data_IF_151243914710
#
_entry.id   IF_151243914710
#
_cell.length_a   1.000
_cell.length_b   1.000
_cell.length_c   1.000
_cell.angle_alpha   90.00
_cell.angle_beta   90.00
_cell.angle_gamma   90.00
#
_symmetry.space_group_name_H-M   'P 1'
#
loop_
_entity.id
_entity.type
_entity.pdbx_description
1 polymer ?
#
# COMPACT_ATOMS: atom_id res chain seq x y z
N UNK A 1 -70.30 -30.65 14.70
CA UNK A 1 -69.06 -30.44 14.47
C UNK A 1 -68.44 -29.93 13.45
N UNK A 2 -67.52 -28.90 14.01
CA UNK A 2 -66.69 -27.78 13.44
C UNK A 2 -65.12 -28.10 12.98
N UNK A 3 -65.22 -28.70 11.82
CA UNK A 3 -63.91 -29.31 11.04
C UNK A 3 -62.71 -27.69 10.85
N UNK A 4 -61.81 -27.53 11.86
CA UNK A 4 -60.34 -26.30 11.82
C UNK A 4 -59.80 -27.01 10.90
N UNK A 5 -59.42 -26.30 9.39
CA UNK A 5 -58.74 -26.24 8.55
C UNK A 5 -57.66 -25.37 9.25
N UNK A 6 -56.62 -25.96 9.21
CA UNK A 6 -54.97 -25.43 9.35
C UNK A 6 -54.42 -24.95 8.84
N UNK A 7 -54.40 -23.73 7.92
CA UNK A 7 -53.45 -23.62 6.60
C UNK A 7 -52.32 -23.65 7.33
N UNK A 8 -51.03 -24.27 6.91
CA UNK A 8 -49.78 -23.87 7.03
C UNK A 8 -49.23 -22.92 5.72
N UNK A 9 -48.78 -21.61 6.58
CA UNK A 9 -47.91 -21.58 5.43
C UNK A 9 -46.46 -21.44 5.49
N UNK A 10 -46.18 -22.32 4.31
CA UNK A 10 -44.79 -22.41 3.95
C UNK A 10 -43.46 -21.13 3.21
N UNK A 11 -43.10 -20.59 4.12
CA UNK A 11 -42.54 -19.43 3.67
C UNK A 11 -40.99 -20.14 3.36
N UNK A 12 -41.02 -19.87 1.63
CA UNK A 12 -39.87 -20.16 1.11
C UNK A 12 -38.76 -19.24 1.34
N UNK A 13 -37.58 -19.76 2.43
CA UNK A 13 -36.72 -18.37 2.06
C UNK A 13 -35.80 -18.71 0.89
N UNK A 14 -36.00 -17.76 0.43
CA UNK A 14 -34.92 -17.70 -0.98
C UNK A 14 -33.66 -16.95 -0.27
N UNK A 15 -32.79 -18.33 -0.40
CA UNK A 15 -31.28 -17.67 0.28
C UNK A 15 -30.89 -17.24 -1.28
N UNK A 16 -30.57 -15.77 -1.64
CA UNK A 16 -30.03 -14.92 -2.76
C UNK A 16 -28.75 -15.58 -2.69
N UNK A 17 -27.69 -16.22 -3.09
CA UNK A 17 -26.18 -16.54 -2.76
C UNK A 17 -25.89 -15.39 -3.73
N UNK A 18 -24.92 -14.62 -3.13
CA UNK A 18 -23.87 -13.26 -3.41
C UNK A 18 -22.92 -13.89 -3.75
N UNK A 19 -23.23 -14.38 -5.45
CA UNK A 19 -21.70 -14.80 -5.95
C UNK A 19 -20.25 -13.63 -5.96
N UNK A 20 -19.77 -14.43 -4.62
CA UNK A 20 -18.78 -13.40 -4.16
C UNK A 20 -17.83 -13.50 -5.29
N UNK A 21 -17.85 -12.64 -6.93
CA UNK A 21 -16.82 -12.64 -7.54
C UNK A 21 -15.18 -12.36 -6.90
N UNK A 22 -14.30 -13.64 -7.06
CA UNK A 22 -13.26 -12.90 -6.55
C UNK A 22 -12.67 -11.85 -7.02
N UNK A 23 -12.11 -10.71 -6.08
CA UNK A 23 -11.90 -9.44 -6.80
C UNK A 23 -10.47 -9.74 -7.55
N UNK A 24 -10.68 -8.87 -8.80
CA UNK A 24 -9.80 -8.94 -9.52
C UNK A 24 -8.70 -8.47 -9.79
N UNK A 25 -7.26 -8.74 -9.72
CA UNK A 25 -5.85 -7.92 -9.39
C UNK A 25 -5.62 -6.96 -10.69
N UNK A 26 -5.76 -5.51 -10.57
CA UNK A 26 -4.96 -4.50 -11.36
C UNK A 26 -3.82 -4.39 -10.91
N UNK A 27 -2.96 -4.07 -12.34
CA UNK A 27 -1.89 -3.42 -12.29
C UNK A 27 -1.94 -2.12 -12.50
N UNK A 28 -1.17 -1.16 -11.69
CA UNK A 28 -1.09 0.11 -11.61
C UNK A 28 0.53 0.37 -12.23
N UNK A 29 0.63 1.20 -13.60
CA UNK A 29 1.77 1.45 -14.01
C UNK A 29 2.22 3.46 -13.66
N UNK A 30 3.54 3.20 -13.45
CA UNK A 30 3.63 4.69 -13.00
C UNK A 30 5.39 4.85 -14.07
N UNK A 31 4.98 5.46 -14.86
CA UNK A 31 6.14 5.95 -15.45
C UNK A 31 6.42 4.39 -16.75
N UNK A 32 7.30 4.72 -17.54
CA UNK A 32 7.77 3.33 -17.95
C UNK A 32 8.09 2.35 -17.81
N UNK A 33 7.35 1.17 -18.43
CA UNK A 33 7.27 -0.23 -18.13
C UNK A 33 8.78 -0.63 -18.00
N UNK A 34 9.23 -1.03 -16.79
CA UNK A 34 10.49 -1.53 -16.83
C UNK A 34 10.11 -3.47 -16.79
N UNK A 35 9.46 -3.72 -16.86
CA UNK A 35 8.69 -5.17 -16.94
C UNK A 35 9.19 -5.96 -16.28
N UNK A 36 10.01 -6.03 -15.11
CA UNK A 36 10.58 -6.62 -14.28
C UNK A 36 9.55 -6.96 -12.45
N UNK A 37 9.04 -5.60 -12.61
CA UNK A 37 7.79 -5.26 -11.25
C UNK A 37 7.09 -4.56 -11.66
N UNK A 38 5.68 -4.57 -11.43
CA UNK A 38 4.77 -3.91 -11.25
C UNK A 38 4.84 -2.85 -9.80
N UNK A 39 4.55 -1.04 -9.79
CA UNK A 39 4.93 -0.24 -9.00
C UNK A 39 3.47 -0.19 -7.79
N UNK A 40 2.72 -0.57 -8.23
CA UNK A 40 1.52 -1.03 -7.24
C UNK A 40 0.78 -2.56 -8.15
N UNK A 41 -0.28 -3.17 -7.06
CA UNK A 41 -0.92 -3.32 -7.48
C UNK A 41 -2.08 -3.56 -6.91
N UNK A 42 -3.60 -3.23 -7.17
CA UNK A 42 -4.94 -3.16 -6.54
C UNK A 42 -5.78 -4.25 -6.61
N UNK A 43 -6.09 -4.98 -4.96
CA UNK A 43 -6.90 -6.06 -5.34
C UNK A 43 -7.87 -5.59 -4.06
N UNK A 44 -9.46 -5.84 -4.70
CA UNK A 44 -10.53 -4.99 -3.95
C UNK A 44 -10.34 -3.77 -3.56
N UNK A 45 -10.49 -3.61 -2.35
CA UNK A 45 -9.97 -2.17 -2.16
C UNK A 45 -8.40 -1.84 -1.25
N UNK A 46 -8.22 -2.93 -1.82
CA UNK A 46 -6.18 -2.67 -1.32
C UNK A 46 -5.58 -2.49 -1.81
N UNK A 47 -4.42 -1.74 -1.75
CA UNK A 47 -3.31 -1.58 -2.40
C UNK A 47 -1.90 -2.05 -2.25
N UNK A 48 -0.85 -2.83 -2.93
CA UNK A 48 0.01 -3.19 -2.76
C UNK A 48 1.28 -2.55 -3.47
N UNK A 49 1.73 -1.32 -2.85
CA UNK A 49 3.13 -1.02 -3.92
C UNK A 49 4.18 -1.85 -3.34
N UNK A 50 5.36 -1.55 -4.64
CA UNK A 50 6.63 -2.45 -4.77
C UNK A 50 7.39 -1.12 -3.47
N UNK A 51 8.01 -1.60 -3.30
CA UNK A 51 9.45 -1.27 -2.53
C UNK A 51 9.67 0.15 -3.41
N UNK A 52 9.98 1.41 -2.84
CA UNK A 52 10.26 2.69 -3.43
C UNK A 52 11.70 3.21 -2.38
N UNK A 53 12.52 3.00 -3.38
CA UNK A 53 13.89 3.93 -2.92
C UNK A 53 14.21 5.36 -3.36
N UNK A 54 15.01 6.11 -3.31
CA UNK A 54 15.42 7.48 -3.25
C UNK A 54 15.76 7.77 -4.89
N UNK A 55 15.26 7.05 -5.66
CA UNK A 55 15.49 7.44 -7.02
C UNK A 55 14.64 8.86 -7.45
N UNK A 56 14.99 9.82 -8.34
CA UNK A 56 14.28 10.89 -8.73
C UNK A 56 13.85 10.25 -10.21
N UNK A 57 12.75 9.65 -10.40
CA UNK A 57 12.22 9.25 -11.63
C UNK A 57 12.80 10.01 -13.18
N UNK A 58 12.71 11.12 -12.97
CA UNK A 58 12.56 12.26 -14.28
C UNK A 58 14.83 12.17 -14.04
N UNK A 59 15.48 12.26 -13.53
CA UNK A 59 16.42 11.85 -13.89
C UNK A 59 17.79 10.51 -13.43
N UNK A 60 16.96 9.23 -12.85
CA UNK A 60 16.79 7.82 -12.47
C UNK A 60 18.52 8.16 -11.59
N UNK A 61 18.65 9.02 -11.31
CA UNK A 61 19.45 9.71 -10.17
C UNK A 61 19.06 9.04 -8.70
N UNK A 62 19.76 8.41 -7.64
CA UNK A 62 19.75 8.14 -6.50
C UNK A 62 19.80 9.68 -5.87
N UNK A 63 19.30 10.31 -4.69
CA UNK A 63 19.26 11.59 -3.90
C UNK A 63 20.29 11.17 -3.24
N UNK A 64 21.09 12.65 -2.96
CA UNK A 64 22.81 12.42 -1.97
C UNK A 64 22.18 12.19 -0.57
N UNK A 65 22.83 11.38 0.24
CA UNK A 65 22.15 11.42 1.84
C UNK A 65 21.18 10.86 2.38
N UNK A 66 21.33 10.51 3.25
CA UNK A 66 19.56 9.52 3.89
C UNK A 66 18.04 10.36 3.76
N UNK A 67 18.64 11.90 4.27
CA UNK A 67 17.24 12.89 4.36
C UNK A 67 16.49 13.04 3.03
N UNK A 68 17.41 13.22 2.15
CA UNK A 68 17.02 13.40 0.56
C UNK A 68 16.41 12.26 -0.27
N UNK A 69 17.04 11.36 0.21
CA UNK A 69 16.64 9.95 -0.48
C UNK A 69 14.93 9.54 0.32
N UNK A 70 14.98 9.67 1.70
CA UNK A 70 13.82 9.64 2.54
C UNK A 70 12.64 10.39 1.60
N UNK A 71 12.90 11.94 1.39
CA UNK A 71 12.05 12.62 0.74
C UNK A 71 11.71 12.27 -0.63
N UNK A 72 12.53 11.87 -1.31
CA UNK A 72 12.47 11.14 -2.81
C UNK A 72 11.25 10.01 -2.67
N UNK A 73 11.94 8.76 -1.24
CA UNK A 73 10.90 7.86 -1.09
C UNK A 73 9.38 8.12 -1.16
N UNK A 74 9.16 9.49 -0.32
CA UNK A 74 7.85 9.77 0.05
C UNK A 74 7.18 9.97 -1.59
N UNK A 75 8.17 10.86 -1.76
CA UNK A 75 7.38 11.39 -3.47
C UNK A 75 6.72 10.57 -4.34
N UNK A 76 7.95 9.14 -4.36
CA UNK A 76 8.09 8.16 -5.02
C UNK A 76 6.36 7.42 -5.07
N UNK A 77 6.18 7.01 -3.28
CA UNK A 77 5.39 6.49 -2.85
C UNK A 77 4.19 7.01 -3.24
N UNK A 78 3.99 8.68 -2.77
CA UNK A 78 2.93 9.41 -3.08
C UNK A 78 2.24 8.95 -4.43
N UNK A 79 3.54 9.21 -5.86
CA UNK A 79 2.92 9.20 -6.79
C UNK A 79 2.24 7.82 -7.31
N UNK A 80 2.81 6.62 -6.59
CA UNK A 80 2.34 5.26 -7.08
C UNK A 80 0.59 4.88 -5.96
N UNK A 81 0.80 5.50 -4.86
CA UNK A 81 -0.64 5.61 -3.96
C UNK A 81 -1.79 6.10 -4.94
N UNK A 82 -1.40 7.29 -5.08
CA UNK A 82 -2.44 8.59 -6.33
C UNK A 82 -2.47 7.81 -7.23
N UNK A 83 -1.86 7.64 -8.78
CA UNK A 83 -2.06 6.75 -9.25
C UNK A 83 -2.70 5.29 -9.33
N UNK A 84 -2.79 4.95 -8.01
CA UNK A 84 -3.55 3.65 -7.73
C UNK A 84 -5.19 3.82 -7.28
N UNK A 85 -5.27 5.41 -7.09
CA UNK A 85 -6.76 5.95 -6.81
C UNK A 85 -6.47 5.92 -4.85
N UNK A 86 -5.84 6.00 -4.10
CA UNK A 86 -5.58 6.07 -2.58
C UNK A 86 -4.44 7.55 -2.61
N UNK A 87 -3.76 7.39 -1.69
CA UNK A 87 -3.09 8.74 -1.06
C UNK A 87 -2.05 8.27 0.11
N UNK A 88 -1.74 8.90 0.82
CA UNK A 88 -0.03 8.56 2.14
C UNK A 88 -1.24 8.79 2.68
N UNK A 89 -2.05 8.88 3.32
CA UNK A 89 -3.10 9.56 4.58
C UNK A 89 -3.96 7.86 4.79
N UNK A 90 -3.90 7.34 3.35
CA UNK A 90 -5.09 5.97 3.92
C UNK A 90 -4.01 4.73 3.45
N UNK A 91 -2.63 4.97 3.97
CA UNK A 91 -1.35 3.61 4.44
C UNK A 91 -2.34 3.68 5.31
N UNK A 92 -2.60 1.60 5.36
CA UNK A 92 -2.83 0.81 6.59
C UNK A 92 -1.11 0.45 7.38
N UNK A 93 -0.60 0.22 6.56
CA UNK A 93 0.52 -0.84 6.81
C UNK A 93 1.97 -0.27 5.84
N UNK A 94 3.49 0.61 6.50
CA UNK A 94 4.65 0.42 5.89
C UNK A 94 5.08 -0.27 6.87
N UNK A 95 6.15 -1.41 5.43
CA UNK A 95 7.71 -1.55 5.58
C UNK A 95 8.56 -0.79 5.59
N UNK A 96 9.61 -0.92 6.11
CA UNK A 96 10.39 0.28 6.44
C UNK A 96 12.30 -0.71 5.93
N UNK A 97 12.99 -0.57 4.97
CA UNK A 97 14.22 -0.99 5.06
C UNK A 97 15.35 -0.20 5.22
N UNK A 98 15.83 -0.14 6.22
CA UNK A 98 17.14 0.92 6.16
C UNK A 98 18.40 0.05 5.64
N UNK A 99 19.65 0.73 5.63
CA UNK A 99 20.75 -0.30 5.13
C UNK A 99 21.76 0.49 6.47
N UNK A 100 21.39 0.96 7.03
CA UNK A 100 22.02 1.24 8.32
C UNK A 100 20.93 1.51 9.74
N UNK A 101 21.19 1.09 10.70
CA UNK A 101 19.71 1.50 12.08
C UNK A 101 20.17 2.72 12.86
N UNK A 102 21.65 2.93 12.51
CA UNK A 102 21.75 4.50 12.88
C UNK A 102 21.12 5.52 12.65
N UNK A 103 20.01 5.62 10.84
CA UNK A 103 19.62 6.37 10.67
C UNK A 103 18.39 5.94 11.18
N UNK A 104 17.79 5.41 12.29
CA UNK A 104 16.26 4.77 12.70
C UNK A 104 16.24 6.04 13.67
N UNK A 105 17.11 7.10 14.26
CA UNK A 105 16.44 8.27 14.74
C UNK A 105 15.52 9.58 13.94
N UNK A 106 16.53 9.86 12.86
CA UNK A 106 16.29 10.28 11.74
C UNK A 106 15.03 10.07 10.77
N UNK A 107 14.68 8.72 10.36
CA UNK A 107 14.16 8.18 10.01
C UNK A 107 12.35 8.47 10.15
N UNK A 108 12.55 8.26 12.01
CA UNK A 108 11.63 8.34 12.42
C UNK A 108 10.68 9.19 12.97
N UNK A 109 11.78 10.78 13.10
CA UNK A 109 11.36 12.15 13.02
C UNK A 109 10.94 12.44 11.67
N UNK A 110 11.39 12.30 10.63
CA UNK A 110 11.07 12.39 9.64
C UNK A 110 9.61 12.24 8.42
N UNK A 111 9.94 11.03 9.09
CA UNK A 111 8.55 9.77 8.95
C UNK A 111 7.01 10.53 10.03
N UNK A 112 7.02 10.49 11.04
CA UNK A 112 6.47 11.37 11.74
C UNK A 112 5.44 12.71 11.01
N UNK A 113 6.45 13.30 10.72
CA UNK A 113 6.38 14.68 10.06
C UNK A 113 5.23 14.18 8.49
N UNK A 114 4.91 13.03 7.99
CA UNK A 114 4.34 12.91 6.65
C UNK A 114 2.61 12.58 6.93
N UNK A 115 2.42 12.47 8.05
CA UNK A 115 1.19 12.12 8.27
C UNK A 115 0.52 13.37 9.45
N UNK A 116 -1.19 13.43 8.83
CA UNK A 116 -1.59 14.64 9.94
C UNK A 116 -1.90 14.23 11.05
N UNK A 117 -2.66 13.06 11.09
CA UNK A 117 -3.34 12.03 11.73
C UNK A 117 -2.08 10.68 12.46
N UNK A 118 -2.91 9.74 12.86
CA UNK A 118 -2.50 8.37 13.18
C UNK A 118 -1.20 8.35 12.02
N UNK A 119 -0.57 7.18 12.41
CA UNK A 119 0.52 6.94 11.06
C UNK A 119 0.48 5.54 11.16
N UNK A 120 0.24 4.65 10.10
CA UNK A 120 0.14 3.65 9.64
C UNK A 120 0.90 2.43 10.45
N UNK A 121 0.40 1.14 11.18
CA UNK A 121 0.97 0.07 11.42
C UNK A 121 2.38 0.09 10.91
N UNK A 122 3.98 0.18 11.15
CA UNK A 122 5.00 0.22 10.73
C UNK A 122 5.71 -1.13 11.81
N UNK A 123 6.58 -1.79 10.12
CA UNK A 123 7.91 -2.16 10.54
C UNK A 123 9.10 -1.72 10.15
N UNK A 124 10.20 -1.72 11.08
CA UNK A 124 11.32 -1.39 10.57
C UNK A 124 12.73 -2.85 10.84
N UNK A 125 13.04 -2.84 9.91
CA UNK A 125 14.05 -3.84 9.75
C UNK A 125 15.58 -3.10 9.23
N UNK A 126 16.63 -3.25 9.80
CA UNK A 126 17.47 -3.00 8.69
C UNK A 126 18.28 -4.61 7.92
N UNK A 127 18.36 -3.82 6.85
CA UNK A 127 18.79 -5.20 5.71
C UNK A 127 20.11 -4.76 5.46
N UNK A 128 20.74 -6.33 4.48
CA UNK A 128 22.40 -6.71 4.62
C UNK A 128 22.39 -5.43 3.38
N UNK A 129 21.90 -5.14 2.23
CA UNK A 129 21.73 -4.11 1.27
C UNK A 129 20.78 -4.07 0.58
N UNK A 130 20.38 -2.89 0.20
CA UNK A 130 19.55 -2.30 -0.38
C UNK A 130 19.70 -2.04 -2.29
N UNK A 131 18.69 -1.92 -3.35
CA UNK A 131 18.93 -1.73 -4.39
C UNK A 131 19.86 -0.07 -4.99
N UNK A 132 20.56 -0.14 -5.73
CA UNK A 132 21.46 1.08 -6.08
C UNK A 132 22.49 2.01 -4.76
N UNK A 133 22.70 0.96 -4.20
CA UNK A 133 23.27 1.29 -3.12
C UNK A 133 22.38 2.59 -1.86
N UNK A 134 21.30 2.16 -1.78
CA UNK A 134 19.84 3.21 -1.61
C UNK A 134 19.95 3.05 0.22
N UNK A 135 20.11 3.87 0.98
CA UNK A 135 20.03 3.70 2.39
C UNK A 135 18.59 3.34 3.06
N UNK A 136 17.52 3.67 2.54
CA UNK A 136 16.39 3.18 2.80
C UNK A 136 15.67 2.98 1.58
N UNK A 137 14.35 1.86 2.11
CA UNK A 137 13.54 1.93 1.06
C UNK A 137 12.06 1.46 1.86
N UNK A 138 10.90 1.98 1.20
CA UNK A 138 9.36 1.75 1.82
C UNK A 138 8.89 0.95 0.90
N UNK A 139 7.73 0.03 1.44
CA UNK A 139 6.89 -0.22 0.80
C UNK A 139 5.89 0.26 1.69
N UNK A 140 4.28 -0.24 1.11
CA UNK A 140 2.83 0.07 1.71
C UNK A 140 1.80 -0.28 1.39
N UNK A 141 0.67 -0.82 2.04
CA UNK A 141 -0.73 -1.39 2.22
C UNK A 141 -1.52 -0.08 2.18
N UNK A 142 -2.38 -0.05 1.53
CA UNK A 142 -3.16 0.84 1.57
C UNK A 142 -4.53 0.91 1.73
N UNK A 143 -5.52 1.86 1.72
CA UNK A 143 -6.78 1.25 0.92
C UNK A 143 -7.30 2.48 0.26
N UNK A 144 -8.40 2.04 -1.24
CA UNK A 144 -9.14 3.08 -2.06
C UNK A 144 -9.46 4.22 -1.22
N UNK A 145 -9.73 5.28 -1.71
CA UNK A 145 -10.47 6.18 -1.45
C UNK A 145 -11.94 6.27 -1.57
#
# INVERSE_FOLDING_TARGET
MRTLILTILLTACVCVGADAQSPKRRAVKTGPPNGIYTPAIVVGDLVFTSGQIGIDSKTGQLAEGFEAQFEQVFRNLTAVLEASGSNVENMVKATVFLADMNDYAKMNELYRAKFKGDPPARTTVQVAALPRAARIEIEAIAVLK
#
